data_IF_581094425144
#
_entry.id   IF_581094425144
#
_cell.length_a   1.000
_cell.length_b   1.000
_cell.length_c   1.000
_cell.angle_alpha   90.00
_cell.angle_beta   90.00
_cell.angle_gamma   90.00
#
_symmetry.space_group_name_H-M   'P 1'
#
loop_
_entity.id
_entity.type
_entity.pdbx_description
1 polymer ?
#
# COMPACT_ATOMS: atom_id res chain seq x y z
N UNK A 1 -43.95 19.07 49.50
CA UNK A 1 -43.86 18.35 51.33
C UNK A 1 -44.79 17.16 50.75
N UNK A 2 -43.76 16.12 51.13
CA UNK A 2 -42.46 15.21 51.62
C UNK A 2 -41.66 14.88 50.31
N UNK A 3 -40.89 14.71 49.82
CA UNK A 3 -39.61 14.00 50.63
C UNK A 3 -39.91 12.33 50.83
N UNK A 4 -39.72 11.00 50.16
CA UNK A 4 -37.86 11.47 50.14
C UNK A 4 -38.16 9.64 49.56
N UNK A 5 -36.49 9.67 49.19
CA UNK A 5 -35.40 8.79 48.83
C UNK A 5 -36.00 7.03 48.91
N UNK A 6 -35.96 6.49 47.88
CA UNK A 6 -35.28 5.05 48.05
C UNK A 6 -35.05 4.64 46.65
N UNK A 7 -33.77 4.80 45.88
CA UNK A 7 -32.95 4.12 44.88
C UNK A 7 -32.20 3.00 45.72
N UNK A 8 -32.78 1.90 44.74
CA UNK A 8 -31.71 1.01 45.66
C UNK A 8 -30.24 0.99 44.81
N UNK A 9 -29.11 1.55 45.74
CA UNK A 9 -28.13 1.06 46.15
C UNK A 9 -27.83 0.05 45.54
N UNK A 10 -27.68 0.35 43.65
CA UNK A 10 -26.92 -0.59 42.83
C UNK A 10 -25.01 -0.25 43.62
N UNK A 11 -24.69 -1.73 43.87
CA UNK A 11 -23.56 -1.52 44.68
C UNK A 11 -22.60 -0.58 43.43
N UNK A 12 -21.98 0.20 43.50
CA UNK A 12 -20.98 0.34 42.93
C UNK A 12 -20.01 -0.80 43.00
N UNK A 13 -20.13 -1.52 41.78
CA UNK A 13 -19.10 -1.84 41.57
C UNK A 13 -17.65 -1.22 41.35
N UNK A 14 -16.91 -1.46 42.05
CA UNK A 14 -15.78 -0.92 41.98
C UNK A 14 -14.81 -1.38 41.11
N UNK A 15 -15.25 -0.51 40.13
CA UNK A 15 -14.29 -0.82 39.08
C UNK A 15 -12.46 -0.72 39.53
N UNK A 16 -12.05 -1.34 40.59
CA UNK A 16 -10.66 -1.54 40.51
C UNK A 16 -10.49 -2.43 39.65
N UNK A 17 -10.64 -2.11 38.27
CA UNK A 17 -9.41 -2.34 37.35
C UNK A 17 -8.24 -1.31 37.19
N UNK A 18 -7.52 -2.09 38.54
CA UNK A 18 -6.18 -2.10 38.73
C UNK A 18 -4.93 -2.58 37.56
N UNK A 19 -4.33 -2.02 36.71
CA UNK A 19 -3.55 -2.00 35.77
C UNK A 19 -3.28 -1.47 34.46
N UNK A 20 -1.96 -0.83 34.15
CA UNK A 20 -2.18 -1.03 32.88
C UNK A 20 -2.12 -1.84 31.81
N UNK A 21 -3.07 -2.07 31.22
CA UNK A 21 -3.19 -3.53 30.30
C UNK A 21 -2.60 -2.75 29.05
N UNK A 22 -1.72 -1.96 28.92
CA UNK A 22 -0.76 -1.17 27.84
C UNK A 22 0.37 -2.44 27.39
N UNK A 23 0.09 -3.30 26.26
CA UNK A 23 1.39 -4.63 26.42
C UNK A 23 2.19 -3.29 25.95
N UNK A 24 3.39 -3.96 26.11
CA UNK A 24 4.75 -2.66 26.26
C UNK A 24 4.39 -1.95 24.87
N UNK A 25 5.36 -1.32 24.98
CA UNK A 25 5.21 -0.20 23.72
C UNK A 25 6.23 -1.14 22.42
N UNK A 26 7.44 -1.81 23.05
CA UNK A 26 8.00 -2.89 22.37
C UNK A 26 6.86 -3.80 21.57
N UNK A 27 6.26 -4.92 22.18
CA UNK A 27 5.14 -5.46 21.86
C UNK A 27 4.30 -4.58 20.52
N UNK A 28 4.01 -3.46 20.80
CA UNK A 28 3.11 -2.93 20.21
C UNK A 28 3.78 -2.71 18.56
N UNK A 29 5.17 -2.29 19.09
CA UNK A 29 5.85 -1.37 17.71
C UNK A 29 6.70 -2.87 16.97
N UNK A 30 6.29 -4.14 17.44
CA UNK A 30 7.10 -5.50 16.78
C UNK A 30 5.51 -5.69 16.30
N UNK A 31 4.61 -5.77 16.81
CA UNK A 31 3.12 -6.15 16.03
C UNK A 31 3.03 -5.18 14.57
N UNK A 32 3.50 -3.76 14.67
CA UNK A 32 2.90 -2.75 13.94
C UNK A 32 3.77 -3.06 12.91
N UNK A 33 5.55 -3.25 13.27
CA UNK A 33 6.53 -3.30 12.32
C UNK A 33 6.00 -4.86 11.51
N UNK A 34 6.30 -6.07 12.29
CA UNK A 34 5.30 -7.43 11.18
C UNK A 34 4.32 -7.39 10.77
N UNK A 35 3.32 -6.57 10.95
CA UNK A 35 1.86 -6.50 9.97
C UNK A 35 2.51 -5.98 8.29
N UNK A 36 3.46 -4.45 8.81
CA UNK A 36 4.11 -4.01 7.60
C UNK A 36 5.06 -4.83 6.76
N UNK A 37 6.24 -5.97 7.36
CA UNK A 37 6.51 -6.69 7.35
C UNK A 37 6.40 -7.47 6.00
N UNK A 38 5.15 -8.10 6.57
CA UNK A 38 4.20 -9.41 5.85
C UNK A 38 3.52 -8.19 4.35
N UNK A 39 2.86 -7.24 4.37
CA UNK A 39 2.59 -6.50 3.29
C UNK A 39 3.59 -6.30 2.65
N UNK A 40 5.18 -6.11 3.18
CA UNK A 40 6.12 -5.84 2.19
C UNK A 40 6.56 -6.98 1.49
N UNK A 41 6.84 -7.74 2.39
CA UNK A 41 7.62 -9.53 2.33
C UNK A 41 7.18 -9.90 0.54
N UNK A 42 5.76 -10.00 0.41
CA UNK A 42 4.91 -10.68 -0.51
C UNK A 42 5.32 -9.80 -2.07
N UNK A 43 5.19 -8.46 -1.76
CA UNK A 43 5.49 -7.93 -3.29
C UNK A 43 7.02 -8.25 -3.57
N UNK A 44 7.92 -7.66 -2.10
CA UNK A 44 9.72 -7.82 -2.77
C UNK A 44 9.75 -9.47 -2.94
N UNK A 45 9.25 -10.22 -2.47
CA UNK A 45 9.39 -11.23 -2.71
C UNK A 45 8.85 -11.51 -4.42
N UNK A 46 7.99 -11.68 -4.51
CA UNK A 46 7.99 -11.77 -5.85
C UNK A 46 8.67 -10.95 -6.98
N UNK A 47 9.02 -9.84 -6.49
CA UNK A 47 9.92 -8.82 -7.42
C UNK A 47 11.30 -9.62 -7.68
N UNK A 48 11.85 -10.70 -6.57
CA UNK A 48 12.77 -10.75 -6.99
C UNK A 48 12.82 -11.87 -7.54
N UNK A 49 11.93 -13.12 -7.22
CA UNK A 49 11.35 -14.23 -8.10
C UNK A 49 11.60 -13.58 -9.10
N UNK A 50 10.15 -13.16 -9.74
CA UNK A 50 10.28 -12.46 -10.83
C UNK A 50 11.94 -12.15 -11.68
N UNK A 51 12.51 -11.22 -11.21
CA UNK A 51 14.19 -10.94 -11.99
C UNK A 51 15.19 -12.13 -11.51
N UNK A 52 14.59 -12.98 -10.83
CA UNK A 52 15.62 -14.59 -11.01
C UNK A 52 15.27 -15.10 -11.90
N UNK A 53 13.86 -15.44 -12.06
CA UNK A 53 13.46 -16.09 -13.43
C UNK A 53 13.72 -15.56 -14.98
N UNK A 54 13.46 -13.86 -14.97
CA UNK A 54 14.19 -13.17 -16.22
C UNK A 54 15.40 -13.63 -16.15
N UNK A 55 16.16 -13.00 -15.08
CA UNK A 55 17.66 -13.24 -15.08
C UNK A 55 18.32 -14.97 -15.64
N UNK A 56 17.27 -16.05 -15.20
CA UNK A 56 17.91 -16.61 -16.22
C UNK A 56 17.48 -17.36 -17.30
N UNK A 57 16.16 -16.56 -17.74
CA UNK A 57 15.63 -16.28 -19.32
C UNK A 57 17.02 -15.30 -19.94
N UNK A 58 17.28 -14.59 -19.61
CA UNK A 58 18.85 -13.69 -20.60
C UNK A 58 20.08 -14.78 -20.19
N UNK A 59 20.59 -15.32 -19.37
CA UNK A 59 21.40 -15.96 -19.28
C UNK A 59 21.06 -17.09 -20.14
N UNK A 60 19.80 -17.89 -20.69
CA UNK A 60 19.65 -18.74 -21.50
C UNK A 60 20.04 -17.87 -23.15
N UNK A 61 19.99 -16.94 -23.16
CA UNK A 61 19.50 -15.88 -24.61
C UNK A 61 21.32 -15.80 -24.72
N UNK A 62 21.70 -15.70 -23.58
CA UNK A 62 23.59 -15.59 -23.33
C UNK A 62 23.65 -13.68 -23.35
N UNK A 63 23.05 -13.20 -23.08
CA UNK A 63 22.79 -11.84 -22.65
C UNK A 63 23.08 -11.49 -20.81
N UNK A 64 24.35 -10.63 -20.43
CA UNK A 64 24.36 -10.54 -19.18
C UNK A 64 22.96 -10.14 -18.52
N UNK A 65 22.80 -10.58 -17.00
CA UNK A 65 21.20 -9.81 -16.69
C UNK A 65 21.71 -8.61 -16.12
N UNK A 66 23.25 -8.23 -15.39
CA UNK A 66 23.91 -7.00 -15.33
C UNK A 66 23.05 -6.22 -15.72
N UNK A 67 23.94 -6.15 -17.14
CA UNK A 67 23.78 -5.01 -18.36
C UNK A 67 22.51 -5.12 -18.84
N UNK A 68 21.70 -5.72 -18.20
CA UNK A 68 19.85 -5.36 -18.62
C UNK A 68 19.78 -4.35 -17.17
N UNK A 69 20.10 -4.74 -16.23
CA UNK A 69 19.28 -3.91 -15.08
C UNK A 69 19.81 -2.66 -15.45
N UNK A 70 21.50 -2.22 -15.89
CA UNK A 70 21.82 -0.93 -15.95
C UNK A 70 20.81 -0.11 -17.73
N UNK A 71 20.61 -1.30 -18.38
CA UNK A 71 19.68 -0.70 -19.73
C UNK A 71 18.18 -0.02 -18.77
N UNK A 72 17.70 -0.87 -18.41
CA UNK A 72 16.72 -0.51 -17.41
C UNK A 72 16.50 0.80 -16.71
N UNK A 73 17.54 0.67 -15.87
CA UNK A 73 17.93 2.15 -15.27
C UNK A 73 18.16 3.35 -15.61
N UNK A 74 19.04 3.39 -16.69
CA UNK A 74 19.27 4.32 -17.73
C UNK A 74 17.72 4.68 -18.63
N UNK A 75 16.86 3.75 -18.77
CA UNK A 75 15.66 3.70 -19.58
C UNK A 75 14.37 4.87 -18.91
N UNK A 76 14.75 4.72 -17.63
CA UNK A 76 13.75 5.16 -16.80
C UNK A 76 14.27 6.34 -15.77
N UNK A 77 15.27 5.97 -15.52
CA UNK A 77 15.96 7.07 -14.32
C UNK A 77 17.17 8.13 -14.98
N UNK A 78 18.07 7.63 -15.61
CA UNK A 78 19.23 7.56 -16.56
C UNK A 78 19.23 9.20 -16.58
N UNK A 79 18.43 9.97 -16.85
CA UNK A 79 18.30 11.56 -17.46
C UNK A 79 17.06 12.11 -16.78
N UNK A 80 16.83 13.71 -17.00
CA UNK A 80 15.72 14.41 -15.96
C UNK A 80 14.34 14.03 -17.52
N UNK A 81 15.07 14.06 -18.96
CA UNK A 81 14.23 13.47 -20.01
C UNK A 81 13.73 11.86 -19.96
N UNK A 82 14.51 10.99 -19.28
CA UNK A 82 13.44 9.38 -19.40
C UNK A 82 12.84 9.62 -18.34
N UNK A 83 13.30 10.38 -16.87
CA UNK A 83 11.61 10.76 -16.45
C UNK A 83 10.47 11.36 -16.43
N UNK A 84 10.80 12.41 -17.28
CA UNK A 84 9.76 12.96 -18.15
C UNK A 84 8.92 12.06 -18.97
N UNK A 85 9.46 11.47 -20.11
CA UNK A 85 9.00 10.59 -20.50
C UNK A 85 8.32 9.09 -19.83
N UNK A 86 8.72 9.04 -18.77
CA UNK A 86 8.26 7.95 -17.54
C UNK A 86 7.12 8.66 -17.17
N UNK A 87 7.10 10.02 -16.45
CA UNK A 87 6.02 10.65 -16.31
C UNK A 87 5.08 10.81 -17.04
N UNK A 88 5.19 11.28 -18.30
CA UNK A 88 3.65 11.59 -19.38
C UNK A 88 3.53 10.84 -19.55
N UNK A 89 3.82 9.25 -19.50
CA UNK A 89 3.43 7.70 -19.66
C UNK A 89 2.38 7.21 -18.22
N UNK A 90 3.18 7.50 -17.42
CA UNK A 90 2.37 7.39 -16.13
C UNK A 90 1.08 7.92 -15.82
N UNK A 91 1.01 9.65 -15.82
CA UNK A 91 -0.02 10.79 -15.83
C UNK A 91 -1.36 10.30 -16.31
N UNK A 92 -1.57 9.33 -18.01
CA UNK A 92 -2.74 9.46 -17.65
C UNK A 92 -3.41 8.11 -17.02
N UNK A 93 -2.77 7.06 -16.44
CA UNK A 93 -2.94 6.24 -15.53
C UNK A 93 -3.03 6.69 -14.13
N UNK A 94 -2.31 7.45 -13.88
CA UNK A 94 -2.59 7.87 -12.76
C UNK A 94 -4.10 8.85 -12.24
N UNK A 95 -4.44 9.51 -13.49
CA UNK A 95 -5.35 10.26 -13.52
C UNK A 95 -6.44 9.31 -13.74
N UNK A 96 -6.52 8.31 -14.63
CA UNK A 96 -7.77 7.53 -14.29
C UNK A 96 -8.05 6.59 -13.22
N UNK A 97 -7.13 6.20 -12.61
CA UNK A 97 -6.74 5.63 -11.09
C UNK A 97 -7.21 6.52 -10.14
N UNK A 98 -7.32 8.23 -10.03
CA UNK A 98 -8.04 8.93 -9.45
C UNK A 98 -9.46 8.93 -9.43
N UNK A 99 -9.78 8.77 -10.79
CA UNK A 99 -10.99 8.96 -10.97
C UNK A 99 -12.10 7.68 -11.05
N UNK A 100 -11.19 6.93 -10.24
CA UNK A 100 -11.82 5.86 -9.63
C UNK A 100 -12.22 5.78 -8.29
N UNK A 101 -10.96 6.32 -8.01
CA UNK A 101 -10.38 5.60 -6.63
C UNK A 101 -12.04 6.82 -5.63
N UNK A 102 -11.63 7.99 -6.15
CA UNK A 102 -12.13 9.24 -5.52
C UNK A 102 -13.71 8.68 -5.28
N UNK A 103 -14.83 8.21 -6.12
CA UNK A 103 -16.10 7.58 -6.31
C UNK A 103 -15.90 6.90 -5.19
N UNK A 104 -15.28 5.55 -5.33
CA UNK A 104 -15.21 4.64 -4.87
C UNK A 104 -15.19 4.51 -3.24
N UNK A 105 -14.70 5.86 -3.21
CA UNK A 105 -14.50 6.27 -0.93
C UNK A 105 -15.81 6.48 -0.93
N UNK A 106 -16.86 7.15 -2.08
CA UNK A 106 -18.15 7.50 -1.87
C UNK A 106 -19.26 6.42 -2.18
N UNK A 107 -19.26 5.02 -1.96
CA UNK A 107 -19.61 3.93 -2.54
C UNK A 107 -20.31 3.98 -4.14
N UNK A 108 -19.51 4.55 -4.75
CA UNK A 108 -20.13 5.04 -6.36
C UNK A 108 -19.12 3.91 -6.84
N UNK A 109 -19.91 3.58 -8.11
CA UNK A 109 -18.85 2.25 -9.15
C UNK A 109 -18.89 3.27 -10.53
N UNK A 110 -17.77 3.11 -10.64
CA UNK A 110 -17.20 4.09 -12.37
C UNK A 110 -16.95 2.99 -13.08
N UNK A 111 -17.47 2.92 -13.91
CA UNK A 111 -17.56 2.15 -15.19
C UNK A 111 -16.94 2.81 -16.58
N UNK A 112 -16.04 1.93 -17.13
CA UNK A 112 -14.94 2.69 -18.58
C UNK A 112 -13.87 3.53 -17.90
N UNK A 113 -13.02 3.20 -17.36
CA UNK A 113 -12.42 3.64 -16.91
C UNK A 113 -10.92 3.22 -18.31
N UNK A 114 -11.08 2.18 -19.45
CA UNK A 114 -10.37 2.41 -20.43
C UNK A 114 -10.75 3.15 -21.24
N UNK A 115 -11.43 3.98 -22.17
CA UNK A 115 -12.09 5.21 -21.98
C UNK A 115 -11.13 5.96 -21.76
N UNK A 116 -11.10 6.37 -20.62
CA UNK A 116 -9.94 7.64 -19.95
C UNK A 116 -8.79 7.76 -20.55
N UNK A 117 -8.03 6.33 -20.30
CA UNK A 117 -6.66 5.96 -20.81
C UNK A 117 -6.58 5.85 -22.34
N UNK A 118 -7.67 5.64 -23.03
CA UNK A 118 -7.14 5.79 -24.60
C UNK A 118 -7.44 7.29 -24.79
N UNK A 119 -8.51 8.18 -24.37
CA UNK A 119 -8.51 9.35 -24.42
C UNK A 119 -7.00 10.39 -24.24
N UNK A 120 -6.70 9.74 -22.48
CA UNK A 120 -5.64 10.45 -21.95
C UNK A 120 -4.26 10.22 -22.54
N UNK A 121 -3.93 8.92 -22.79
CA UNK A 121 -2.54 8.04 -23.47
C UNK A 121 -2.34 8.47 -25.07
N UNK A 122 -2.88 8.42 -25.50
CA UNK A 122 -2.54 8.82 -27.29
C UNK A 122 -2.35 10.39 -27.25
#
# INVERSE_FOLDING_TARGET
>A
MAADTTAPALPLVESTVSGPDHPPASLQARAWLARWAEALAIPVGAVITGFLLFSLFLLALGKSPLAFLDLVWRGGFGSPFALQNSLQRAAPLLLAALCVALPARLGLVVIGGEGAIVLGGV
#
